data_IF_641809205708
#
_entry.id   IF_641809205708
#
_cell.length_a   1.000
_cell.length_b   1.000
_cell.length_c   1.000
_cell.angle_alpha   90.00
_cell.angle_beta   90.00
_cell.angle_gamma   90.00
#
_symmetry.space_group_name_H-M   'P 1'
#
loop_
_entity.id
_entity.type
_entity.pdbx_description
1 polymer ?
#
# COMPACT_ATOMS: atom_id res chain seq x y z
N UNK A 1 11.45 -22.22 -5.18
CA UNK A 1 11.86 -21.18 -5.64
C UNK A 1 10.53 -19.77 -5.28
N UNK A 2 10.22 -19.32 -4.78
CA UNK A 2 8.97 -18.19 -4.89
C UNK A 2 9.28 -17.66 -5.92
N UNK A 3 8.64 -17.98 -7.02
CA UNK A 3 8.35 -16.98 -7.86
C UNK A 3 8.11 -15.40 -7.43
N UNK A 4 8.54 -14.17 -7.73
CA UNK A 4 8.80 -12.89 -6.87
C UNK A 4 7.47 -12.62 -6.36
N UNK A 5 7.23 -13.21 -5.35
CA UNK A 5 5.50 -12.51 -5.10
C UNK A 5 5.49 -10.81 -5.27
N UNK A 6 4.36 -10.28 -6.04
CA UNK A 6 4.42 -8.93 -6.25
C UNK A 6 2.99 -8.66 -5.80
N UNK A 7 2.63 -7.74 -4.90
CA UNK A 7 1.36 -7.16 -4.80
C UNK A 7 1.53 -5.62 -4.80
N UNK A 8 0.92 -4.98 -5.39
CA UNK A 8 0.50 -3.57 -6.26
C UNK A 8 -0.80 -2.99 -5.58
N UNK A 9 -0.64 -2.34 -4.72
CA UNK A 9 -2.30 -1.36 -4.49
C UNK A 9 -2.09 -0.20 -5.42
N UNK A 10 -2.75 -0.36 -6.75
CA UNK A 10 -3.03 0.88 -7.72
C UNK A 10 -4.10 1.94 -7.18
N UNK A 11 -4.52 1.55 -5.80
CA UNK A 11 -5.48 2.60 -5.63
C UNK A 11 -4.33 3.69 -4.75
N UNK A 12 -3.62 3.07 -3.98
CA UNK A 12 -2.34 3.60 -3.05
C UNK A 12 -1.37 4.00 -3.96
N UNK A 13 -0.99 3.85 -5.34
CA UNK A 13 0.01 4.62 -6.35
C UNK A 13 -1.18 5.83 -6.90
N UNK A 14 -2.34 5.20 -6.97
CA UNK A 14 -3.00 6.62 -8.27
C UNK A 14 -2.91 8.13 -7.17
N UNK A 15 -3.74 7.53 -6.16
CA UNK A 15 -3.83 8.35 -5.35
C UNK A 15 -2.55 9.38 -4.68
N UNK A 16 -1.35 8.32 -4.63
CA UNK A 16 0.09 9.29 -4.40
C UNK A 16 0.24 10.10 -5.55
N UNK A 17 0.23 9.68 -7.15
CA UNK A 17 0.49 10.26 -8.09
C UNK A 17 -0.26 11.63 -8.05
N UNK A 18 -1.37 11.42 -7.76
CA UNK A 18 -2.23 12.93 -8.10
C UNK A 18 -2.09 13.93 -6.79
N UNK A 19 -1.69 13.07 -5.57
CA UNK A 19 -1.22 14.25 -4.34
C UNK A 19 0.39 14.93 -4.77
N UNK A 20 1.01 14.26 -5.50
CA UNK A 20 2.40 14.34 -5.64
C UNK A 20 2.62 15.73 -6.56
N UNK A 21 1.20 15.99 -7.58
CA UNK A 21 1.68 17.24 -8.52
C UNK A 21 1.42 18.40 -8.06
N UNK A 22 0.16 18.28 -7.17
CA UNK A 22 0.38 19.74 -6.27
C UNK A 22 0.72 20.03 -5.46
N UNK A 23 1.32 18.87 -4.88
CA UNK A 23 2.53 19.13 -3.76
C UNK A 23 4.19 19.94 -4.51
N UNK A 24 4.28 19.22 -5.62
CA UNK A 24 5.64 19.89 -5.97
C UNK A 24 5.07 21.28 -6.39
N UNK A 25 4.37 21.30 -7.34
CA UNK A 25 3.98 22.48 -7.86
C UNK A 25 3.98 24.22 -6.59
N UNK A 26 3.56 23.83 -5.27
CA UNK A 26 3.01 24.74 -4.16
C UNK A 26 4.50 24.84 -3.93
N UNK A 27 5.21 23.42 -3.72
CA UNK A 27 6.45 23.04 -2.98
C UNK A 27 7.17 24.57 -3.88
N UNK A 28 7.83 24.58 -5.45
CA UNK A 28 8.34 25.57 -6.27
C UNK A 28 8.01 26.72 -5.67
N UNK A 29 7.08 27.64 -5.42
CA UNK A 29 7.01 28.63 -5.26
C UNK A 29 8.09 28.81 -3.45
N UNK A 30 7.89 27.62 -2.61
CA UNK A 30 8.74 27.74 -1.32
C UNK A 30 10.17 27.78 -1.28
N UNK A 31 10.73 26.95 -2.70
CA UNK A 31 12.22 26.93 -2.90
C UNK A 31 12.67 28.26 -3.54
N UNK A 32 11.69 28.49 -4.01
CA UNK A 32 12.06 29.90 -5.12
C UNK A 32 12.36 30.84 -3.82
N UNK A 33 11.36 31.16 -2.95
CA UNK A 33 11.20 32.12 -1.97
C UNK A 33 12.60 31.83 -0.94
N UNK A 34 12.46 30.79 -0.40
CA UNK A 34 13.48 30.21 0.19
C UNK A 34 15.37 30.37 -0.45
N UNK A 35 15.09 30.29 -1.57
CA UNK A 35 17.04 30.38 -2.52
C UNK A 35 16.92 32.42 -2.54
N UNK A 36 15.78 32.97 -2.71
CA UNK A 36 15.86 34.35 -2.39
C UNK A 36 16.26 34.88 -0.89
N UNK A 37 15.83 34.42 -0.67
CA UNK A 37 16.46 34.72 1.31
C UNK A 37 17.58 33.91 1.72
N UNK A 38 18.24 33.01 1.10
CA UNK A 38 19.35 32.65 1.27
C UNK A 38 20.04 33.51 0.33
N UNK A 39 20.62 33.90 -1.03
CA UNK A 39 21.26 34.16 -1.41
C UNK A 39 21.69 35.56 -1.30
N UNK A 40 20.46 36.38 -1.44
CA UNK A 40 20.50 37.89 -0.82
C UNK A 40 19.47 38.30 0.11
N UNK A 41 20.26 37.86 1.72
CA UNK A 41 19.35 37.52 2.70
C UNK A 41 19.43 39.04 3.49
N UNK A 42 19.56 40.08 2.94
CA UNK A 42 19.51 41.61 3.25
C UNK A 42 18.23 41.95 2.43
N UNK A 43 18.72 42.07 1.04
CA UNK A 43 17.47 42.14 0.52
C UNK A 43 16.01 41.87 0.45
N UNK A 44 16.25 40.08 0.74
CA UNK A 44 15.31 39.33 1.40
C UNK A 44 14.07 39.94 2.42
N UNK A 45 15.33 40.25 3.44
CA UNK A 45 14.66 40.91 5.02
C UNK A 45 13.75 42.28 4.28
N UNK A 46 14.35 43.16 3.65
CA UNK A 46 13.70 44.27 3.13
C UNK A 46 12.34 43.99 2.34
N UNK A 47 12.67 42.73 1.33
CA UNK A 47 11.12 42.54 0.54
C UNK A 47 10.21 42.32 1.83
N UNK A 48 10.37 41.14 2.42
CA UNK A 48 9.31 40.84 4.13
C UNK A 48 8.61 41.95 4.72
N UNK A 49 9.82 42.74 4.92
CA UNK A 49 9.63 44.28 5.76
C UNK A 49 8.88 45.20 5.10
N UNK A 50 8.73 45.14 3.52
CA UNK A 50 7.88 46.30 2.38
C UNK A 50 6.51 45.58 2.09
N UNK A 51 6.51 44.46 2.56
CA UNK A 51 5.06 43.88 2.11
C UNK A 51 3.68 44.37 2.90
N UNK A 52 3.14 44.73 1.51
CA UNK A 52 1.32 45.20 1.75
C UNK A 52 0.54 44.20 2.93
N UNK A 53 -0.50 44.63 3.14
CA UNK A 53 -1.43 43.78 4.00
C UNK A 53 -1.68 43.02 2.89
N UNK A 54 -2.45 43.61 1.61
CA UNK A 54 -2.70 42.76 0.31
C UNK A 54 -1.93 41.75 0.15
N UNK A 55 -0.82 41.62 0.46
CA UNK A 55 0.44 40.48 0.04
C UNK A 55 0.15 39.55 1.12
N UNK A 56 0.50 39.95 2.46
CA UNK A 56 0.39 39.15 3.33
C UNK A 56 -0.81 38.51 3.24
N UNK A 57 -1.70 38.34 3.20
CA UNK A 57 -2.98 37.86 3.15
C UNK A 57 -3.12 36.68 1.93
N UNK A 58 -2.73 37.08 0.97
CA UNK A 58 -2.19 36.43 -0.58
C UNK A 58 -1.20 35.36 0.28
N UNK A 59 -0.05 35.48 0.55
CA UNK A 59 0.82 34.67 1.28
C UNK A 59 0.28 33.19 2.21
N UNK A 60 -1.12 34.26 3.24
CA UNK A 60 -1.47 33.36 4.04
C UNK A 60 -2.37 32.40 3.29
N UNK A 61 -3.37 32.72 2.68
CA UNK A 61 -4.36 32.02 2.24
C UNK A 61 -3.46 30.79 0.81
N UNK A 62 -2.37 31.09 0.28
CA UNK A 62 -1.55 30.34 -0.39
C UNK A 62 -0.88 29.49 0.57
N UNK A 63 -0.35 29.46 1.68
CA UNK A 63 0.21 28.83 2.70
C UNK A 63 -1.29 27.30 3.41
N UNK A 64 -2.47 28.10 3.42
CA UNK A 64 -3.29 27.27 3.98
C UNK A 64 -4.13 26.59 2.77
N UNK A 65 -3.57 26.91 1.88
CA UNK A 65 -4.32 25.77 0.37
C UNK A 65 -3.09 25.13 0.15
N UNK A 66 -1.86 25.34 0.81
CA UNK A 66 -0.97 24.16 0.25
C UNK A 66 -0.77 23.36 1.41
N UNK A 67 -1.21 23.76 2.62
CA UNK A 67 -0.93 22.41 4.13
C UNK A 67 -1.72 21.18 3.25
N UNK A 68 -3.05 21.09 3.21
CA UNK A 68 -3.31 19.83 2.65
C UNK A 68 -2.27 18.84 2.16
N UNK A 69 -1.60 19.75 0.88
CA UNK A 69 -1.06 18.61 -0.01
C UNK A 69 0.15 18.39 0.55
N UNK A 70 0.86 18.81 1.47
CA UNK A 70 2.14 18.64 2.40
C UNK A 70 1.37 17.39 3.19
N UNK A 71 0.14 17.43 4.02
CA UNK A 71 -0.61 16.70 5.11
C UNK A 71 -0.65 15.45 3.89
N UNK A 72 -1.13 15.56 2.82
CA UNK A 72 -1.84 14.20 2.19
C UNK A 72 -0.22 13.74 1.73
N UNK A 73 0.88 14.52 1.44
CA UNK A 73 2.22 14.05 0.62
C UNK A 73 2.77 13.07 1.62
N UNK A 74 2.44 14.02 3.09
CA UNK A 74 2.84 13.03 4.53
C UNK A 74 2.49 11.83 4.28
N UNK A 75 1.20 11.68 4.42
CA UNK A 75 1.03 10.32 4.48
C UNK A 75 0.92 9.33 3.44
N UNK A 76 0.85 9.99 1.88
CA UNK A 76 0.80 8.98 0.95
C UNK A 76 2.69 8.44 0.98
N UNK A 77 3.60 9.07 1.63
CA UNK A 77 5.16 8.86 2.45
C UNK A 77 4.86 7.48 3.25
N UNK A 78 3.73 7.59 3.63
CA UNK A 78 3.68 6.07 4.57
C UNK A 78 3.13 4.97 4.63
N UNK A 79 2.56 5.15 3.26
CA UNK A 79 1.16 4.52 2.85
C UNK A 79 1.73 3.21 2.03
N UNK A 80 1.15 2.27 2.33
CA UNK A 80 1.71 0.73 1.99
C UNK A 80 0.98 0.61 0.09
N UNK A 81 2.43 0.78 -0.62
CA UNK A 81 1.74 0.58 -2.04
C UNK A 81 2.04 -1.01 -2.88
N UNK A 82 3.56 -1.60 -2.32
CA UNK A 82 4.25 -2.64 -3.06
C UNK A 82 4.19 -3.36 -1.86
N UNK A 83 3.81 -4.33 -2.06
CA UNK A 83 4.75 -5.62 -0.96
C UNK A 83 5.48 -6.74 -1.65
N UNK A 84 6.37 -6.87 -1.64
CA UNK A 84 7.38 -7.46 -2.44
C UNK A 84 8.57 -9.12 -2.09
N UNK A 85 8.04 -10.47 -1.92
CA UNK A 85 9.40 -10.99 -2.00
C UNK A 85 10.38 -11.27 -2.69
N UNK A 86 11.33 -10.65 -1.90
CA UNK A 86 13.25 -10.47 -2.45
C UNK A 86 13.22 -11.83 -2.89
N UNK A 87 14.41 -11.97 -3.67
CA UNK A 87 15.77 -13.37 -3.79
C UNK A 87 15.73 -14.70 -2.76
N UNK A 88 16.16 -13.66 -1.35
CA UNK A 88 16.42 -13.89 0.33
C UNK A 88 15.63 -14.17 0.75
N UNK A 89 14.14 -14.43 0.35
CA UNK A 89 13.03 -14.27 0.95
C UNK A 89 12.51 -13.53 1.79
N UNK A 90 13.09 -12.32 1.93
CA UNK A 90 12.34 -10.51 2.73
C UNK A 90 11.29 -10.68 2.22
N UNK A 91 10.48 -10.30 3.04
CA UNK A 91 9.14 -9.47 2.39
C UNK A 91 9.31 -8.30 2.72
N UNK A 92 9.41 -7.03 1.85
CA UNK A 92 9.25 -6.05 2.00
C UNK A 92 7.84 -4.90 1.48
N UNK A 93 7.75 -4.37 2.06
CA UNK A 93 6.39 -3.74 1.97
C UNK A 93 7.11 -2.27 2.00
N UNK A 94 7.19 -1.40 0.85
CA UNK A 94 6.95 -0.47 0.10
C UNK A 94 6.30 0.56 0.06
N UNK A 95 6.43 1.64 -0.02
CA UNK A 95 5.58 2.88 -0.45
C UNK A 95 5.67 3.34 -1.86
N UNK A 96 4.53 4.21 -2.49
CA UNK A 96 4.50 4.61 -4.05
C UNK A 96 6.32 5.33 -4.47
N UNK A 97 6.88 5.74 -3.73
CA UNK A 97 8.22 6.44 -3.89
C UNK A 97 9.44 4.98 -3.77
N UNK A 98 8.83 3.91 -3.48
CA UNK A 98 9.81 2.44 -3.37
C UNK A 98 10.51 2.93 -2.05
N UNK A 99 10.29 4.16 -1.60
CA UNK A 99 10.99 3.37 -0.07
C UNK A 99 10.26 2.67 0.86
N UNK A 100 11.22 1.87 1.40
CA UNK A 100 11.28 0.53 2.35
C UNK A 100 10.04 1.33 3.72
N UNK A 101 8.73 0.82 3.91
CA UNK A 101 8.33 0.75 4.95
C UNK A 101 8.71 -0.26 6.28
N UNK A 102 8.18 -1.73 5.77
CA UNK A 102 8.76 -2.81 6.77
C UNK A 102 9.46 -3.87 5.69
N UNK A 103 10.10 -4.41 6.85
CA UNK A 103 11.14 -5.93 6.33
C UNK A 103 10.61 -6.65 7.42
N UNK A 104 9.97 -8.11 7.16
CA UNK A 104 10.07 -9.18 7.49
C UNK A 104 11.17 -10.15 7.19
N UNK A 105 11.97 -10.04 8.06
CA UNK A 105 13.11 -11.17 7.47
C UNK A 105 12.36 -12.83 7.31
N UNK A 106 13.65 -13.56 6.40
CA UNK A 106 12.22 -14.74 6.07
C UNK A 106 12.37 -15.67 7.47
N UNK A 107 13.47 -15.70 8.39
CA UNK A 107 13.21 -16.70 9.56
C UNK A 107 11.92 -16.01 10.33
N UNK A 108 11.54 -14.98 10.31
CA UNK A 108 10.25 -14.27 11.12
C UNK A 108 8.79 -14.98 10.77
N UNK A 109 8.23 -15.31 11.40
CA UNK A 109 6.69 -15.68 11.69
C UNK A 109 6.31 -14.41 10.70
N UNK A 110 5.00 -14.75 9.94
CA UNK A 110 4.15 -13.59 9.49
C UNK A 110 2.94 -14.27 9.15
N UNK A 111 1.97 -13.43 9.19
CA UNK A 111 0.16 -14.45 8.78
C UNK A 111 -0.35 -13.25 7.83
N UNK A 112 -0.73 -13.20 7.00
CA UNK A 112 -1.72 -13.14 6.35
C UNK A 112 -3.03 -13.36 6.30
N UNK A 113 -3.84 -12.32 6.01
CA UNK A 113 -5.10 -12.69 5.92
C UNK A 113 -6.37 -11.50 4.71
N UNK A 114 -6.55 -12.28 3.86
CA UNK A 114 -7.26 -11.76 2.83
C UNK A 114 -8.78 -12.17 2.93
N UNK A 115 -9.05 -11.02 2.33
CA UNK A 115 -10.75 -10.87 2.23
C UNK A 115 -10.80 -10.70 0.64
N UNK A 116 -11.61 -11.48 -0.08
CA UNK A 116 -11.53 -11.31 -1.48
C UNK A 116 -13.30 -11.00 -1.80
N UNK A 117 -13.68 -9.71 -2.23
CA UNK A 117 -15.04 -10.21 -3.16
C UNK A 117 -15.10 -10.26 -4.43
N UNK A 118 -16.09 -10.68 -4.80
CA UNK A 118 -16.26 -10.66 -6.59
C UNK A 118 -16.60 -9.67 -7.13
N UNK A 119 -16.24 -9.32 -7.89
CA UNK A 119 -16.27 -7.92 -8.56
C UNK A 119 -16.28 -8.54 -10.56
N UNK A 120 -17.11 -7.46 -11.24
CA UNK A 120 -17.16 -7.35 -12.32
C UNK A 120 -17.03 -6.26 -12.68
N UNK A 121 -16.06 -6.24 -14.35
CA UNK A 121 -15.98 -4.37 -14.92
C UNK A 121 -17.18 -4.01 -15.13
N UNK A 122 -16.94 -2.64 -15.37
CA UNK A 122 -18.11 -1.97 -15.80
C UNK A 122 -19.04 -2.46 -17.19
N UNK A 123 -18.06 -3.50 -17.77
CA UNK A 123 -19.05 -3.95 -18.88
C UNK A 123 -19.45 -5.44 -18.61
N UNK A 124 -19.35 -6.02 -17.29
CA UNK A 124 -19.71 -6.64 -16.44
C UNK A 124 -19.59 -8.34 -17.64
N UNK A 125 -18.63 -8.28 -18.15
CA UNK A 125 -18.08 -9.21 -18.88
C UNK A 125 -16.74 -9.78 -18.03
N UNK A 126 -15.53 -9.21 -17.66
CA UNK A 126 -14.57 -9.87 -16.86
C UNK A 126 -15.08 -9.72 -15.41
N UNK A 127 -14.94 -10.81 -14.90
CA UNK A 127 -15.14 -11.29 -13.63
C UNK A 127 -13.44 -11.51 -12.92
N UNK A 128 -13.22 -10.27 -11.80
CA UNK A 128 -11.99 -10.53 -10.91
C UNK A 128 -12.41 -10.25 -9.61
N UNK A 129 -11.11 -10.40 -8.61
CA UNK A 129 -11.87 -10.56 -7.35
C UNK A 129 -11.00 -9.48 -7.12
N UNK A 130 -11.44 -8.37 -5.61
CA UNK A 130 -11.39 -7.64 -4.96
C UNK A 130 -10.81 -7.63 -3.92
N UNK A 131 -10.23 -7.02 -2.70
CA UNK A 131 -9.67 -7.45 -1.53
C UNK A 131 -8.60 -6.22 -0.39
N UNK A 132 -8.41 -6.37 0.36
CA UNK A 132 -7.45 -6.11 1.51
C UNK A 132 -7.24 -7.93 1.67
N UNK A 133 -5.44 -7.36 1.60
CA UNK A 133 -4.36 -8.32 1.81
C UNK A 133 -3.77 -7.67 3.22
N UNK A 134 -4.11 -8.44 4.13
CA UNK A 134 -3.04 -7.54 5.91
C UNK A 134 -1.88 -8.78 6.16
N UNK A 135 -1.16 -7.85 6.24
CA UNK A 135 0.47 -8.91 6.54
C UNK A 135 0.23 -8.59 8.31
N UNK A 136 0.97 -9.47 8.84
CA UNK A 136 1.22 -9.32 10.16
C UNK A 136 2.30 -10.02 10.52
N UNK A 137 3.08 -9.48 10.44
CA UNK A 137 4.42 -9.35 11.08
C UNK A 137 4.35 -9.91 12.66
N UNK A 138 5.31 -11.14 13.17
CA UNK A 138 5.09 -11.06 14.86
C UNK A 138 5.67 -9.79 15.48
N UNK A 139 6.50 -8.99 15.20
CA UNK A 139 7.75 -8.27 15.66
C UNK A 139 7.15 -6.61 15.54
N UNK A 140 6.05 -6.65 14.76
CA UNK A 140 5.81 -5.17 13.98
C UNK A 140 4.36 -4.49 14.04
N UNK A 141 4.30 -3.79 13.50
CA UNK A 141 2.70 -2.96 13.31
C UNK A 141 2.44 -3.80 11.87
N UNK A 142 1.21 -4.44 11.97
CA UNK A 142 0.44 -5.11 10.77
C UNK A 142 0.43 -3.62 9.65
N UNK A 143 0.24 -3.93 8.56
CA UNK A 143 0.08 -3.23 7.00
C UNK A 143 -1.30 -4.01 6.58
N UNK A 144 -1.63 -3.23 5.99
CA UNK A 144 -2.45 -3.53 4.82
C UNK A 144 -2.48 -3.24 3.08
N UNK A 145 -2.69 -3.79 1.99
CA UNK A 145 -2.79 -3.73 0.71
C UNK A 145 -3.96 -3.78 0.21
N UNK A 146 -4.04 -3.13 -0.99
CA UNK A 146 -5.39 -3.42 -1.80
C UNK A 146 -4.68 -4.46 -2.69
N UNK A 147 -5.59 -5.80 -2.85
CA UNK A 147 -5.25 -6.83 -3.79
C UNK A 147 -6.19 -6.90 -5.16
N UNK A 148 -5.94 -6.58 -6.82
CA UNK A 148 -6.99 -7.20 -7.40
C UNK A 148 -6.30 -8.56 -7.98
N UNK A 149 -7.26 -9.93 -7.72
CA UNK A 149 -6.63 -10.87 -8.12
C UNK A 149 -7.98 -12.01 -9.76
N UNK A 150 -7.25 -11.91 -10.53
CA UNK A 150 -8.23 -12.78 -11.45
C UNK A 150 -8.37 -13.96 -10.99
N UNK A 151 -8.99 -14.25 -12.27
CA UNK A 151 -9.98 -15.79 -12.20
C UNK A 151 -9.04 -17.16 -12.52
N UNK A 152 -8.83 -17.92 -12.04
CA UNK A 152 -8.12 -19.22 -12.99
C UNK A 152 -9.20 -19.93 -13.50
N UNK A 153 -8.58 -20.94 -14.07
CA UNK A 153 -9.57 -21.76 -14.98
C UNK A 153 -10.63 -22.01 -13.90
N UNK A 154 -9.83 -22.47 -12.99
CA UNK A 154 -11.07 -23.10 -12.13
C UNK A 154 -11.84 -22.56 -11.31
N UNK A 155 -12.00 -21.26 -11.78
CA UNK A 155 -12.73 -19.74 -11.12
C UNK A 155 -12.85 -19.47 -9.97
N UNK A 156 -10.97 -20.30 -9.05
CA UNK A 156 -10.77 -19.47 -7.86
C UNK A 156 -9.96 -18.12 -8.26
N UNK A 157 -9.77 -17.32 -7.34
CA UNK A 157 -8.89 -16.29 -7.56
C UNK A 157 -7.17 -16.70 -7.76
N UNK A 158 -6.66 -15.79 -8.49
CA UNK A 158 -4.57 -15.95 -9.17
C UNK A 158 -3.91 -16.21 -7.35
N UNK A 159 -4.65 -15.16 -6.35
CA UNK A 159 -3.67 -15.02 -5.46
C UNK A 159 -3.57 -16.21 -4.83
N UNK A 160 -4.19 -16.98 -4.57
CA UNK A 160 -3.38 -18.48 -3.84
C UNK A 160 -2.90 -18.93 -4.23
N UNK A 161 -2.55 -19.51 -5.81
CA UNK A 161 -1.67 -19.97 -6.43
C UNK A 161 -0.21 -19.14 -6.44
N UNK A 162 -0.60 -17.96 -6.58
CA UNK A 162 0.60 -17.08 -6.69
C UNK A 162 1.12 -16.94 -5.01
N UNK A 163 0.66 -17.07 -4.25
CA UNK A 163 1.10 -17.09 -2.67
C UNK A 163 0.88 -19.24 -2.05
N UNK A 164 1.31 -19.74 -3.55
CA UNK A 164 1.90 -20.98 -3.51
C UNK A 164 0.92 -22.21 -2.52
N UNK A 165 -0.38 -21.38 -2.08
CA UNK A 165 -1.57 -22.83 -1.47
C UNK A 165 -1.70 -23.66 -2.63
N UNK A 166 -1.84 -24.96 -2.19
CA UNK A 166 -2.07 -26.29 -2.97
C UNK A 166 -3.31 -26.05 -3.87
N UNK A 167 -3.49 -26.18 -5.10
CA UNK A 167 -4.89 -25.98 -5.78
C UNK A 167 -5.78 -27.17 -5.17
N UNK A 168 -5.48 -27.86 -4.38
CA UNK A 168 -6.82 -29.05 -3.32
C UNK A 168 -7.21 -28.12 -1.85
N UNK A 169 -7.35 -26.68 -1.84
CA UNK A 169 -7.43 -26.42 -0.44
C UNK A 169 -8.91 -25.22 -0.73
N UNK A 170 -9.44 -26.09 -0.15
CA UNK A 170 -10.60 -25.27 0.22
C UNK A 170 -10.95 -24.78 0.45
N UNK A 171 -11.74 -22.91 -0.01
CA UNK A 171 -11.22 -22.08 0.75
C UNK A 171 -12.80 -22.15 1.35
N UNK A 172 -12.55 -20.92 2.39
CA UNK A 172 -14.06 -20.56 3.35
C UNK A 172 -14.96 -19.32 1.85
N UNK A 173 -15.77 -19.70 1.68
CA UNK A 173 -16.92 -18.50 1.35
C UNK A 173 -16.59 -16.94 1.97
N UNK A 174 -16.18 -16.50 1.27
CA UNK A 174 -16.33 -14.80 1.62
C UNK A 174 -18.05 -14.35 1.50
N UNK A 175 -18.34 -12.64 1.58
CA UNK A 175 -19.46 -12.56 0.99
C UNK A 175 -19.57 -12.22 -0.06
N UNK A 176 -20.71 -12.01 -0.93
CA UNK A 176 -20.86 -11.97 -2.09
C UNK A 176 -20.20 -13.18 -3.44
N UNK A 177 -20.15 -14.21 -2.88
CA UNK A 177 -19.38 -15.28 -3.67
C UNK A 177 -17.68 -15.10 -3.63
N UNK A 178 -17.80 -14.38 -2.41
CA UNK A 178 -16.21 -14.19 -2.15
C UNK A 178 -15.64 -15.29 -1.76
N UNK A 179 -14.13 -15.02 -1.74
CA UNK A 179 -13.23 -16.16 -1.02
C UNK A 179 -12.63 -15.07 0.24
N UNK A 180 -11.88 -16.08 1.55
CA UNK A 180 -11.61 -15.72 2.56
C UNK A 180 -9.92 -16.60 2.94
N UNK A 181 -8.82 -15.91 2.83
CA UNK A 181 -7.46 -16.95 3.15
C UNK A 181 -8.28 -17.41 4.32
N UNK A 182 -7.12 -18.79 4.22
CA UNK A 182 -7.50 -20.15 5.51
C UNK A 182 -6.35 -19.24 6.85
N UNK A 183 -6.51 -19.22 7.81
CA UNK A 183 -5.35 -18.68 9.19
C UNK A 183 -4.33 -19.77 8.65
N UNK A 184 -3.17 -19.15 8.55
CA UNK A 184 -2.04 -19.67 8.25
C UNK A 184 -0.87 -18.91 8.45
N UNK A 185 0.24 -19.22 9.10
CA UNK A 185 1.55 -18.84 9.16
C UNK A 185 2.01 -18.85 8.03
N UNK A 186 3.49 -17.39 7.85
CA UNK A 186 4.76 -18.11 6.64
C UNK A 186 5.42 -18.45 7.49
N UNK A 187 6.84 -18.71 7.08
CA UNK A 187 7.86 -19.11 7.70
C UNK A 187 9.18 -18.94 6.30
N UNK A 188 10.22 -19.82 6.74
CA UNK A 188 11.87 -19.73 5.80
C UNK A 188 11.12 -20.65 4.66
N UNK A 189 9.92 -21.83 4.91
CA UNK A 189 9.77 -22.98 4.70
C UNK A 189 8.20 -22.83 3.47
N UNK A 190 7.79 -21.95 3.49
CA UNK A 190 6.52 -21.12 2.98
C UNK A 190 5.25 -21.23 3.92
N UNK A 191 3.94 -21.35 3.67
CA UNK A 191 3.01 -21.22 4.49
C UNK A 191 2.61 -22.46 5.00
N UNK A 192 2.71 -22.30 6.47
CA UNK A 192 1.99 -23.27 7.49
C UNK A 192 0.47 -23.04 7.65
N UNK A 193 -0.17 -24.00 7.43
CA UNK A 193 -1.93 -24.16 8.30
C UNK A 193 -1.64 -24.02 9.79
N UNK A 194 -2.06 -22.93 9.98
CA UNK A 194 -1.76 -22.90 11.53
C UNK A 194 -3.48 -23.71 11.77
N UNK A 195 -3.40 -25.15 12.49
CA UNK A 195 -4.50 -25.73 12.51
C UNK A 195 -5.09 -25.09 13.62
N UNK A 196 -6.54 -24.25 13.70
CA UNK A 196 -7.67 -24.62 14.42
C UNK A 196 -8.01 -26.01 14.26
N UNK A 197 -8.47 -26.70 14.90
CA UNK A 197 -8.57 -28.75 15.05
C UNK A 197 -9.52 -28.80 13.64
N UNK A 198 -9.24 -28.87 12.67
CA UNK A 198 -9.33 -28.82 11.21
C UNK A 198 -10.90 -30.13 11.41
N UNK A 199 -12.35 -29.77 11.76
CA UNK A 199 -13.49 -30.82 12.12
C UNK A 199 -13.33 -31.67 11.01
N UNK A 200 -12.53 -31.25 10.18
CA UNK A 200 -12.28 -32.68 9.00
C UNK A 200 -11.47 -33.64 9.25
N UNK A 201 -10.06 -33.71 10.34
CA UNK A 201 -9.33 -34.30 10.79
C UNK A 201 -9.92 -34.88 11.97
N UNK A 202 -10.73 -34.88 12.90
CA UNK A 202 -11.83 -35.53 13.89
C UNK A 202 -12.18 -36.66 13.34
N UNK A 203 -12.74 -37.00 12.08
CA UNK A 203 -13.23 -37.73 11.61
C UNK A 203 -12.48 -38.42 10.58
N UNK A 204 -11.32 -38.79 10.64
CA UNK A 204 -10.72 -39.54 9.55
C UNK A 204 -9.81 -41.03 10.21
#
# INVERSE_FOLDING_TARGET
MFDKIRITDWSSVIYSVIILWPTFMFSMVFVALAWHLIKDYRAGLEMLKNLRTNEIVIFVVAGLIALPFFIAMYKAWHWPAFLCVEDSGEWRCRNTFYYALAVVPPEKPRRIEGLFTKTTDDSGTEIFFTGNVKVWPESDAPFSLGYTAYLLENGEPDFFKKFGYPDNLVLLPGPDGGKVTPWHAWNNYGYVYLPDKNQAESHG
#
